data_IF_920795594001
#
_entry.id   IF_920795594001
#
_cell.length_a   1.000
_cell.length_b   1.000
_cell.length_c   1.000
_cell.angle_alpha   90.00
_cell.angle_beta   90.00
_cell.angle_gamma   90.00
#
_symmetry.space_group_name_H-M   'P 1'
#
loop_
_entity.id
_entity.type
_entity.pdbx_description
1 polymer ?
#
# COMPACT_ATOMS: atom_id res chain seq x y z
N UNK A 1 -20.73 11.50 -7.11
CA UNK A 1 -20.14 10.85 -6.41
C UNK A 1 -18.46 11.73 -5.86
N UNK A 2 -18.08 11.56 -4.83
CA UNK A 2 -16.93 12.57 -4.99
C UNK A 2 -16.03 10.90 -5.13
N UNK A 3 -14.78 11.09 -5.92
CA UNK A 3 -13.38 10.34 -6.06
C UNK A 3 -13.09 9.21 -5.23
N UNK A 4 -13.22 10.04 -3.78
CA UNK A 4 -12.73 9.04 -2.43
C UNK A 4 -13.57 7.83 -2.33
N UNK A 5 -14.78 8.26 -2.66
CA UNK A 5 -16.36 7.71 -1.97
C UNK A 5 -16.27 6.86 -2.98
N UNK A 6 -16.03 6.41 -4.11
CA UNK A 6 -15.50 5.54 -5.14
C UNK A 6 -14.47 4.40 -4.52
N UNK A 7 -13.34 4.84 -4.58
CA UNK A 7 -12.49 4.42 -4.01
C UNK A 7 -13.05 3.52 -2.85
N UNK A 8 -13.19 4.00 -1.71
CA UNK A 8 -13.88 3.78 -0.32
C UNK A 8 -14.72 2.47 -0.84
N UNK A 9 -15.56 2.80 -1.48
CA UNK A 9 -16.92 1.56 -1.63
C UNK A 9 -16.14 0.37 -2.59
N UNK A 10 -15.27 0.46 -3.42
CA UNK A 10 -14.19 -0.76 -3.94
C UNK A 10 -13.42 -1.40 -3.24
N UNK A 11 -12.63 -0.77 -2.25
CA UNK A 11 -12.05 -1.29 -1.55
C UNK A 11 -12.57 -2.05 0.09
N UNK A 12 -13.77 -1.16 0.49
CA UNK A 12 -14.51 -2.04 1.22
C UNK A 12 -15.63 -2.99 1.00
N UNK A 13 -15.74 -3.58 -0.01
CA UNK A 13 -16.83 -4.64 -0.89
C UNK A 13 -15.39 -5.47 -1.01
N UNK A 14 -14.24 -5.11 -1.55
CA UNK A 14 -13.19 -6.12 -1.19
C UNK A 14 -12.62 -6.74 0.06
N UNK A 15 -12.50 -5.94 1.02
CA UNK A 15 -12.28 -5.88 2.36
C UNK A 15 -13.09 -6.96 3.08
N UNK A 16 -14.77 -6.67 2.88
CA UNK A 16 -15.75 -7.69 3.45
C UNK A 16 -15.70 -9.21 2.73
N UNK A 17 -15.17 -9.33 1.52
CA UNK A 17 -14.91 -10.90 0.96
C UNK A 17 -13.81 -11.30 1.57
N UNK A 18 -12.71 -10.57 1.46
CA UNK A 18 -11.17 -10.57 2.01
C UNK A 18 -11.16 -11.26 3.73
N UNK A 19 -12.08 -10.54 4.33
CA UNK A 19 -12.06 -11.05 6.17
C UNK A 19 -12.93 -12.12 6.24
N UNK A 20 -13.93 -12.01 5.14
CA UNK A 20 -14.56 -13.54 5.51
C UNK A 20 -13.97 -14.46 5.01
N UNK A 21 -13.02 -14.63 3.60
CA UNK A 21 -12.63 -15.68 2.94
C UNK A 21 -11.28 -15.82 4.49
N UNK A 22 -10.36 -14.94 4.81
CA UNK A 22 -9.30 -15.10 5.70
C UNK A 22 -10.15 -15.58 7.12
N UNK A 23 -11.39 -15.02 7.65
CA UNK A 23 -11.75 -15.93 8.76
C UNK A 23 -12.21 -17.18 8.82
N UNK A 24 -12.53 -18.07 7.32
CA UNK A 24 -12.90 -18.77 7.25
C UNK A 24 -11.54 -19.95 7.33
N UNK A 25 -10.49 -19.06 6.74
CA UNK A 25 -9.29 -20.33 6.40
C UNK A 25 -8.81 -20.41 8.43
N UNK A 26 -8.86 -19.38 9.08
CA UNK A 26 -8.08 -19.03 10.03
C UNK A 26 -9.24 -19.87 11.42
N UNK A 27 -10.52 -20.17 11.03
CA UNK A 27 -10.91 -21.13 11.85
C UNK A 27 -10.50 -22.83 12.00
N UNK A 28 -9.76 -22.83 10.78
CA UNK A 28 -9.75 -24.63 10.94
C UNK A 28 -8.38 -24.72 11.89
N UNK A 29 -7.83 -23.32 12.09
CA UNK A 29 -6.23 -23.74 12.93
C UNK A 29 -6.65 -23.17 14.32
N UNK A 30 -7.30 -22.22 14.55
CA UNK A 30 -6.98 -21.37 16.12
C UNK A 30 -8.55 -21.01 16.72
N UNK A 31 -8.55 -21.22 17.86
CA UNK A 31 -9.54 -20.88 18.96
C UNK A 31 -9.54 -19.13 18.83
N UNK A 32 -10.73 -18.79 18.50
CA UNK A 32 -10.96 -17.23 18.53
C UNK A 32 -10.51 -16.46 19.56
N UNK A 33 -9.55 -15.47 19.34
CA UNK A 33 -8.90 -14.78 20.01
C UNK A 33 -9.58 -13.29 20.02
N UNK A 34 -10.41 -12.97 21.32
CA UNK A 34 -11.06 -11.95 21.38
C UNK A 34 -10.11 -10.36 20.69
N UNK A 35 -10.27 -10.11 19.95
CA UNK A 35 -10.26 -9.12 19.12
C UNK A 35 -10.33 -7.74 19.51
N UNK A 36 -9.30 -6.87 20.03
CA UNK A 36 -10.00 -5.54 20.58
C UNK A 36 -10.60 -4.69 19.18
N UNK A 37 -11.66 -4.09 19.55
CA UNK A 37 -12.05 -2.67 18.48
C UNK A 37 -11.15 -2.24 17.97
N UNK A 38 -10.70 -2.17 16.46
CA UNK A 38 -10.18 -1.10 15.86
C UNK A 38 -10.35 0.12 15.83
N UNK A 39 -9.81 1.16 15.81
CA UNK A 39 -10.14 2.55 16.18
C UNK A 39 -10.46 2.69 14.50
N UNK A 40 -9.69 1.75 13.10
CA UNK A 40 -10.11 2.17 11.96
C UNK A 40 -10.06 0.88 11.63
N UNK A 41 -11.24 0.27 10.30
CA UNK A 41 -11.34 -1.02 10.20
C UNK A 41 -10.33 -0.86 8.48
N UNK A 42 -10.02 -1.83 8.10
CA UNK A 42 -9.22 -2.24 7.10
C UNK A 42 -9.45 -1.62 6.28
N UNK A 43 -10.55 -1.57 5.36
CA UNK A 43 -10.85 -0.71 4.27
C UNK A 43 -10.44 0.56 4.37
N UNK A 44 -10.50 1.52 5.67
CA UNK A 44 -9.97 3.09 5.78
C UNK A 44 -9.27 2.94 5.75
N UNK A 45 -8.39 1.90 6.39
CA UNK A 45 -6.68 2.43 6.49
C UNK A 45 -6.50 1.83 5.04
N UNK A 46 -6.68 0.94 4.23
CA UNK A 46 -6.12 0.99 2.70
C UNK A 46 -6.59 1.91 1.97
N UNK A 47 -7.71 2.76 2.13
CA UNK A 47 -8.15 4.14 1.38
C UNK A 47 -7.17 4.80 1.63
N UNK A 48 -6.63 5.42 3.03
CA UNK A 48 -5.91 6.38 3.31
C UNK A 48 -4.50 6.18 2.21
N UNK A 49 -4.12 4.66 2.99
CA UNK A 49 -2.98 4.41 1.82
C UNK A 49 -2.71 4.68 0.34
N UNK A 50 -3.98 4.71 -0.25
CA UNK A 50 -3.75 4.82 -1.34
C UNK A 50 -4.12 5.86 -2.18
N UNK A 51 -4.84 7.06 -1.70
CA UNK A 51 -5.57 8.04 -1.58
C UNK A 51 -4.12 8.87 -1.16
N UNK A 52 -3.11 8.61 -0.01
CA UNK A 52 -1.70 8.72 -0.35
C UNK A 52 -0.94 9.11 -1.42
N UNK A 53 -1.08 7.86 -2.08
CA UNK A 53 -0.25 7.61 -3.50
C UNK A 53 -1.31 8.41 -4.70
N UNK A 54 -1.65 9.13 -4.49
CA UNK A 54 -2.45 9.56 -5.42
C UNK A 54 -2.09 11.19 -5.47
N UNK A 55 -2.46 11.25 -3.85
CA UNK A 55 -2.63 13.41 -3.64
C UNK A 55 -1.22 13.64 -4.01
N UNK A 56 -0.65 13.45 -4.26
CA UNK A 56 0.73 14.14 -4.65
C UNK A 56 2.05 14.21 -3.64
N UNK A 57 1.07 14.13 -2.69
CA UNK A 57 2.20 14.69 -0.88
C UNK A 57 3.54 13.88 -1.01
N UNK A 58 4.77 14.52 -1.08
CA UNK A 58 5.85 13.63 -0.73
C UNK A 58 5.83 12.80 0.33
N UNK A 59 5.46 13.73 1.14
CA UNK A 59 5.53 12.80 2.66
C UNK A 59 4.05 12.54 3.39
N UNK A 60 3.96 11.07 4.16
CA UNK A 60 2.82 10.59 4.54
C UNK A 60 3.01 11.02 5.84
N UNK A 61 3.68 11.66 6.56
CA UNK A 61 3.30 12.44 7.84
C UNK A 61 2.52 13.88 7.76
N UNK A 62 3.06 14.47 6.58
CA UNK A 62 2.81 15.61 6.10
C UNK A 62 1.23 15.65 5.61
N UNK A 63 0.89 14.79 4.45
CA UNK A 63 -0.15 14.12 4.07
C UNK A 63 -1.09 13.86 5.34
N UNK A 64 -0.72 12.83 5.96
CA UNK A 64 -1.56 12.86 7.62
C UNK A 64 -2.09 13.92 8.12
N UNK A 65 -1.04 14.91 8.87
CA UNK A 65 -1.61 15.99 9.31
C UNK A 65 -1.85 16.84 9.09
N UNK A 66 -2.24 17.36 7.67
CA UNK A 66 -2.30 18.82 7.34
C UNK A 66 -3.65 18.37 6.56
N UNK A 67 -3.96 16.88 5.97
CA UNK A 67 -5.03 16.84 4.98
C UNK A 67 -5.90 15.92 5.65
N UNK A 68 -5.56 14.47 6.22
CA UNK A 68 -6.71 14.10 6.87
C UNK A 68 -7.07 14.26 8.10
N UNK A 69 -6.20 14.47 8.93
CA UNK A 69 -7.03 14.93 10.60
C UNK A 69 -7.59 16.13 10.14
N UNK A 70 -7.14 17.27 9.74
CA UNK A 70 -8.29 18.36 9.83
C UNK A 70 -9.76 18.39 8.76
N UNK A 71 -9.49 17.83 7.83
CA UNK A 71 -10.34 17.78 6.55
C UNK A 71 -11.20 16.73 6.88
N UNK A 72 -10.61 15.66 6.55
CA UNK A 72 -11.26 14.49 6.77
C UNK A 72 -11.98 13.45 7.95
N UNK A 73 -11.78 14.16 8.70
CA UNK A 73 -12.48 13.81 10.48
C UNK A 73 -13.66 13.63 10.30
N UNK A 74 -14.70 13.73 9.48
CA UNK A 74 -15.99 13.98 9.52
C UNK A 74 -15.91 12.06 8.61
N UNK A 75 -14.89 12.17 7.46
CA UNK A 75 -15.08 10.61 7.01
C UNK A 75 -14.49 9.57 7.93
N UNK A 76 -13.77 9.98 8.76
CA UNK A 76 -12.97 8.91 9.78
C UNK A 76 -12.70 9.87 10.94
N UNK A 77 -14.45 9.39 11.92
CA UNK A 77 -14.37 10.01 13.29
C UNK A 77 -13.41 9.24 14.02
N UNK A 78 -12.31 8.16 13.99
CA UNK A 78 -11.89 7.46 14.86
C UNK A 78 -10.69 7.43 14.63
N UNK A 79 -10.12 8.30 13.98
CA UNK A 79 -8.55 8.88 13.39
C UNK A 79 -7.68 8.79 14.11
N UNK A 80 -7.04 7.76 14.72
CA UNK A 80 -5.41 7.23 15.66
C UNK A 80 -4.96 7.94 15.56
N UNK A 81 -3.94 8.74 16.18
CA UNK A 81 -2.32 9.44 16.08
C UNK A 81 -1.53 8.90 14.83
N UNK A 82 -0.83 9.78 14.48
CA UNK A 82 0.41 9.48 13.16
C UNK A 82 1.28 8.36 13.58
N UNK A 83 1.19 8.16 14.97
CA UNK A 83 2.46 7.04 14.96
C UNK A 83 1.47 5.73 15.27
N UNK A 84 0.64 5.80 15.41
CA UNK A 84 -0.73 4.57 15.77
C UNK A 84 -0.84 4.35 14.13
N UNK A 85 -1.50 4.88 13.09
CA UNK A 85 -1.48 4.74 12.17
C UNK A 85 -0.05 3.92 10.95
N UNK A 86 1.00 4.44 11.47
CA UNK A 86 2.43 3.98 11.10
C UNK A 86 2.35 2.76 11.61
N UNK A 87 2.05 2.08 12.88
CA UNK A 87 2.12 0.51 12.80
C UNK A 87 1.04 -0.18 12.30
N UNK A 88 -0.25 0.67 11.54
CA UNK A 88 -1.73 -0.09 11.09
C UNK A 88 -0.93 -0.65 9.55
N UNK A 89 -0.58 0.60 9.20
CA UNK A 89 0.06 0.33 7.49
C UNK A 89 0.69 -0.69 7.39
N UNK A 90 1.48 -1.58 7.76
CA UNK A 90 2.01 -2.75 7.41
C UNK A 90 1.08 -3.66 7.62
N UNK A 91 0.27 -3.74 8.60
CA UNK A 91 -0.69 -4.81 8.72
C UNK A 91 -1.79 -4.90 7.15
N UNK A 92 -2.04 -3.82 6.41
CA UNK A 92 -2.81 -4.29 5.31
C UNK A 92 -2.21 -4.32 3.81
N UNK A 93 -0.99 -4.20 4.35
CA UNK A 93 0.14 -5.11 3.07
C UNK A 93 -0.21 -6.08 2.25
N UNK A 94 -0.75 -7.15 3.85
CA UNK A 94 -1.51 -8.15 2.49
C UNK A 94 -2.69 -7.91 2.20
N UNK A 95 -3.71 -7.71 2.56
CA UNK A 95 -5.09 -7.34 1.49
C UNK A 95 -4.68 -6.53 0.40
N UNK A 96 -3.81 -5.46 0.25
CA UNK A 96 -3.64 -4.49 -0.44
C UNK A 96 -2.88 -5.32 -1.83
N UNK A 97 -2.02 -6.14 -1.11
CA UNK A 97 -1.42 -7.31 -2.23
C UNK A 97 -2.61 -7.91 -2.98
N UNK A 98 -3.64 -8.06 -2.38
CA UNK A 98 -4.66 -9.10 -2.37
C UNK A 98 -5.63 -8.01 -3.48
N UNK A 99 -6.02 -7.28 -2.91
CA UNK A 99 -6.85 -6.45 -3.94
C UNK A 99 -6.15 -5.92 -5.31
N UNK A 100 -4.70 -5.54 -5.52
CA UNK A 100 -3.90 -4.86 -6.57
C UNK A 100 -3.91 -6.41 -7.33
N UNK A 101 -3.85 -7.70 -6.88
CA UNK A 101 -4.43 -8.79 -7.60
C UNK A 101 -5.77 -9.42 -8.65
N UNK A 102 -6.55 -8.58 -7.78
CA UNK A 102 -8.14 -8.56 -8.54
C UNK A 102 -8.07 -7.43 -9.27
N UNK A 103 -7.87 -6.47 -9.22
CA UNK A 103 -8.34 -5.23 -10.19
C UNK A 103 -7.75 -5.25 -11.15
N UNK A 104 -6.18 -6.23 -11.20
CA UNK A 104 -5.44 -5.92 -12.30
C UNK A 104 -5.88 -6.54 -13.65
N UNK A 105 -5.52 -5.83 -14.66
CA UNK A 105 -6.36 -5.97 -15.98
C UNK A 105 -6.11 -7.21 -16.80
N UNK A 106 -6.73 -7.72 -17.57
CA UNK A 106 -6.67 -8.89 -18.41
C UNK A 106 -5.34 -8.51 -19.32
N UNK A 107 -4.83 -9.78 -20.26
CA UNK A 107 -4.23 -9.58 -20.83
C UNK A 107 -4.59 -9.08 -22.67
N UNK A 108 -5.15 -8.28 -23.02
CA UNK A 108 -5.37 -7.51 -23.94
C UNK A 108 -4.59 -8.08 -25.66
N UNK A 109 -3.58 -8.48 -25.63
CA UNK A 109 -2.56 -8.93 -26.87
C UNK A 109 -1.87 -7.87 -26.73
N UNK A 110 -1.66 -6.94 -26.10
CA UNK A 110 -0.55 -5.74 -26.26
C UNK A 110 -0.44 -5.33 -25.24
N UNK A 111 1.43 -5.52 -24.74
CA UNK A 111 1.21 -5.17 -23.70
C UNK A 111 2.82 -3.82 -23.41
N UNK A 112 2.49 -2.82 -22.68
CA UNK A 112 3.46 -1.75 -22.44
C UNK A 112 4.48 -1.97 -21.16
N UNK A 113 5.78 -2.42 -21.45
CA UNK A 113 6.60 -2.74 -20.21
C UNK A 113 7.81 -1.73 -20.01
N UNK A 114 7.27 -1.21 -19.10
CA UNK A 114 8.45 0.20 -18.33
C UNK A 114 9.16 -0.48 -17.20
N UNK A 115 10.10 -0.12 -16.40
CA UNK A 115 11.21 -0.54 -16.12
C UNK A 115 11.93 0.64 -15.08
N UNK A 116 11.46 0.67 -14.00
CA UNK A 116 12.26 1.91 -12.88
C UNK A 116 12.97 1.23 -11.99
N UNK A 117 14.07 2.33 -11.65
CA UNK A 117 15.07 2.04 -10.45
C UNK A 117 14.45 3.12 -9.05
N UNK A 118 14.35 1.73 -8.00
CA UNK A 118 14.30 1.84 -7.00
C UNK A 118 15.54 1.90 -6.05
N UNK A 119 16.25 3.25 -6.08
CA UNK A 119 17.61 3.78 -5.13
C UNK A 119 17.01 3.35 -3.54
N UNK A 120 17.67 2.82 -2.71
CA UNK A 120 17.46 2.61 -1.65
C UNK A 120 18.55 3.39 -0.98
N UNK A 121 19.97 3.57 -1.45
CA UNK A 121 20.94 4.70 -0.61
C UNK A 121 21.56 4.68 -2.05
N UNK A 122 22.13 6.03 -1.45
CA UNK A 122 23.81 6.66 -2.34
C UNK A 122 24.63 6.16 -2.41
N UNK A 123 25.52 5.43 -3.62
CA UNK A 123 25.85 4.51 -3.91
C UNK A 123 27.70 4.62 -2.44
N UNK A 124 27.69 5.72 -2.50
CA UNK A 124 28.82 5.99 -1.58
C UNK A 124 28.46 5.63 0.12
N UNK A 125 27.32 5.12 0.06
CA UNK A 125 26.65 4.51 1.67
C UNK A 125 25.78 2.97 1.71
N UNK A 126 26.57 2.10 0.60
CA UNK A 126 25.96 0.97 0.34
C UNK A 126 26.80 0.04 1.95
N UNK A 127 27.68 0.52 2.04
CA UNK A 127 28.85 -0.30 3.05
C UNK A 127 27.81 -0.13 4.40
N UNK A 128 27.38 1.17 4.54
CA UNK A 128 26.46 1.58 6.17
C UNK A 128 25.07 1.21 5.82
N UNK A 129 24.57 0.83 4.70
CA UNK A 129 23.11 0.36 4.46
C UNK A 129 22.66 -0.96 4.97
N UNK A 130 22.23 -0.93 5.89
CA UNK A 130 21.52 -2.21 6.74
C UNK A 130 20.28 -2.68 6.15
N UNK A 131 19.10 -1.67 6.35
CA UNK A 131 17.96 -2.13 6.39
C UNK A 131 17.83 -3.57 4.70
N UNK A 132 18.05 -2.83 4.24
CA UNK A 132 17.89 -3.48 2.67
C UNK A 132 19.37 -4.91 2.36
N UNK A 133 20.11 -4.92 3.26
CA UNK A 133 21.26 -5.78 3.36
C UNK A 133 20.44 -7.36 2.90
N UNK A 134 21.21 -7.86 1.74
CA UNK A 134 20.97 -8.96 1.14
C UNK A 134 19.86 -9.34 0.60
N UNK A 135 19.13 -7.99 0.24
CA UNK A 135 17.47 -8.49 -0.70
C UNK A 135 17.85 -7.22 -2.03
N UNK A 136 18.86 -5.86 -1.66
CA UNK A 136 18.93 -4.86 -2.29
C UNK A 136 20.28 -5.11 -3.26
N UNK A 137 20.60 -5.10 -4.62
CA UNK A 137 21.25 -5.17 -5.27
C UNK A 137 21.98 -4.05 -6.62
N UNK A 138 23.18 -4.48 -6.43
CA UNK A 138 23.89 -3.21 -7.11
C UNK A 138 23.19 -3.48 -8.83
N UNK A 139 22.51 -2.10 -9.34
CA UNK A 139 22.45 -2.34 -11.16
C UNK A 139 22.69 -1.25 -11.81
N UNK A 140 22.86 -1.37 -12.93
CA UNK A 140 23.07 -0.28 -13.89
C UNK A 140 21.43 0.03 -14.57
N UNK A 141 21.38 1.00 -14.87
CA UNK A 141 19.89 1.82 -15.57
C UNK A 141 21.04 2.68 -16.77
N UNK A 142 20.28 3.54 -17.45
CA UNK A 142 21.12 4.17 -18.66
C UNK A 142 21.38 5.72 -17.63
N UNK A 143 20.59 5.61 -16.46
CA UNK A 143 21.32 7.37 -15.71
C UNK A 143 22.30 6.63 -14.69
N UNK A 144 23.07 5.35 -14.98
CA UNK A 144 24.28 4.98 -14.30
C UNK A 144 24.21 4.01 -13.28
N UNK A 145 24.70 3.62 -12.73
CA UNK A 145 25.06 2.65 -11.48
C UNK A 145 23.87 3.17 -10.10
N UNK A 146 22.95 2.24 -9.47
CA UNK A 146 22.36 2.64 -8.58
C UNK A 146 22.70 1.15 -7.46
N UNK A 147 22.19 1.30 -6.11
CA UNK A 147 21.98 -0.07 -5.52
C UNK A 147 20.45 0.51 -4.85
N UNK A 148 19.72 -0.86 -5.12
CA UNK A 148 18.29 -0.80 -4.85
C UNK A 148 17.67 -2.06 -5.44
N UNK A 149 16.85 -1.46 -6.08
CA UNK A 149 15.12 -2.61 -6.64
C UNK A 149 15.40 -1.82 -8.14
N UNK A 150 14.39 -3.34 -8.96
CA UNK A 150 14.46 -2.40 -10.45
C UNK A 150 13.06 -3.44 -10.28
N UNK A 151 11.97 -2.06 -10.50
CA UNK A 151 10.59 -2.50 -10.51
C UNK A 151 10.70 -2.72 -12.03
N UNK A 152 9.29 -3.53 -12.85
CA UNK A 152 9.14 -3.99 -13.76
C UNK A 152 8.05 -3.88 -13.87
N UNK A 153 7.21 -3.08 -14.22
CA UNK A 153 5.64 -2.76 -14.53
C UNK A 153 5.34 -3.01 -16.27
N UNK A 154 4.28 -4.03 -16.37
CA UNK A 154 3.76 -4.49 -17.10
C UNK A 154 2.10 -3.86 -17.33
N UNK A 155 1.68 -3.24 -18.11
CA UNK A 155 0.37 -2.57 -18.17
C UNK A 155 -0.40 -3.17 -19.23
N UNK A 156 -1.73 -3.32 -19.81
CA UNK A 156 -2.19 -3.34 -20.79
C UNK A 156 -2.27 -1.85 -21.53
N UNK A 157 -2.96 -1.87 -22.90
CA UNK A 157 -3.85 -0.29 -23.24
C UNK A 157 -4.30 0.68 -22.20
N UNK A 158 -5.55 -0.09 -21.37
CA UNK A 158 -6.00 0.56 -20.49
C UNK A 158 -5.85 0.98 -19.17
N UNK A 159 -4.58 0.46 -19.03
CA UNK A 159 -3.59 1.00 -17.73
C UNK A 159 -3.73 -0.01 -16.60
#
# INVERSE_FOLDING_TARGET
>A
MDYITEIFCAIDDFCKDFESALNTALISDRQPRRRKAKALCLSEIMTIAVLFHQSGFRFFKYYYSHMIQPFWKSAFPALPSYNRMIELLPQCLPALTCFFHQIKGQCTGISLIDSTKLPVCHNRCIVRHKVFKGLAARGKSSMGWFYGFKLHMVINQLG
#
